data_IF_250783968990
#
_entry.id   IF_250783968990
#
_cell.length_a   1.000
_cell.length_b   1.000
_cell.length_c   1.000
_cell.angle_alpha   90.00
_cell.angle_beta   90.00
_cell.angle_gamma   90.00
#
_symmetry.space_group_name_H-M   'P 1'
#
loop_
_entity.id
_entity.type
_entity.pdbx_description
1 polymer ?
#
# COMPACT_ATOMS: atom_id res chain seq x y z
N UNK A 1 -14.84 -2.52 32.58
CA UNK A 1 -14.96 -3.27 30.97
C UNK A 1 -14.27 -3.80 29.87
N UNK A 2 -14.29 -4.81 29.45
CA UNK A 2 -13.26 -5.34 28.76
C UNK A 2 -13.35 -4.82 27.46
N UNK A 3 -12.53 -3.53 26.92
CA UNK A 3 -12.64 -2.90 25.65
C UNK A 3 -12.26 -3.98 24.65
N UNK A 4 -13.60 -4.40 23.52
CA UNK A 4 -12.97 -5.35 22.71
C UNK A 4 -12.14 -4.94 21.38
N UNK A 5 -11.00 -5.25 21.81
CA UNK A 5 -9.79 -4.99 20.21
C UNK A 5 -10.71 -5.40 19.39
N UNK A 6 -11.67 -6.17 18.94
CA UNK A 6 -12.17 -6.32 17.45
C UNK A 6 -13.56 -5.42 17.41
N UNK A 7 -13.00 -3.85 17.40
CA UNK A 7 -14.43 -3.40 16.82
C UNK A 7 -14.41 -3.65 15.37
N UNK A 8 -15.78 -3.26 14.79
CA UNK A 8 -16.15 -3.61 13.77
C UNK A 8 -15.14 -2.61 12.44
N UNK A 9 -15.04 -1.27 12.92
CA UNK A 9 -14.00 -0.56 12.13
C UNK A 9 -12.78 -0.88 12.31
N UNK A 10 -11.65 -1.68 13.55
CA UNK A 10 -10.72 -2.26 13.40
C UNK A 10 -10.75 -3.65 12.10
N UNK A 11 -12.12 -4.69 11.98
CA UNK A 11 -11.71 -5.70 11.81
C UNK A 11 -12.12 -5.04 9.96
N UNK A 12 -13.19 -4.08 9.24
CA UNK A 12 -13.31 -3.71 8.25
C UNK A 12 -11.22 -3.22 7.71
N UNK A 13 -10.91 -2.45 8.57
CA UNK A 13 -9.19 -2.05 8.29
C UNK A 13 -8.50 -3.22 7.74
N UNK A 14 -8.83 -3.92 8.81
CA UNK A 14 -7.75 -5.38 8.58
C UNK A 14 -8.14 -6.02 7.64
N UNK A 15 -9.58 -6.57 7.14
CA UNK A 15 -10.13 -6.81 5.95
C UNK A 15 -9.64 -6.06 4.59
N UNK A 16 -9.58 -4.78 4.66
CA UNK A 16 -9.18 -3.87 3.59
C UNK A 16 -7.50 -4.12 3.62
N UNK A 17 -6.73 -3.99 4.33
CA UNK A 17 -5.40 -3.97 4.31
C UNK A 17 -5.33 -5.90 3.29
N UNK A 18 -5.69 -6.56 4.05
CA UNK A 18 -5.61 -7.84 3.90
C UNK A 18 -6.17 -8.21 2.19
N UNK A 19 -7.09 -7.35 1.51
CA UNK A 19 -7.45 -7.57 0.23
C UNK A 19 -6.26 -6.89 -0.72
N UNK A 20 -5.85 -5.87 -0.16
CA UNK A 20 -4.58 -4.63 -0.82
C UNK A 20 -3.26 -5.71 -1.09
N UNK A 21 -3.15 -6.17 0.12
CA UNK A 21 -1.91 -7.18 -0.12
C UNK A 21 -1.62 -8.31 -0.82
N UNK A 22 -3.53 -9.51 -0.02
CA UNK A 22 -3.49 -10.23 -1.16
C UNK A 22 -3.38 -10.21 -2.42
N UNK A 23 -3.96 -8.78 -3.49
CA UNK A 23 -3.80 -8.65 -4.69
C UNK A 23 -2.71 -8.38 -5.18
N UNK A 24 -1.99 -7.32 -4.43
CA UNK A 24 -0.54 -7.27 -4.52
C UNK A 24 1.01 -8.40 -4.87
N UNK A 25 0.90 -8.97 -3.74
CA UNK A 25 0.99 -10.54 -3.77
C UNK A 25 0.88 -11.19 -5.35
N UNK A 26 -0.22 -11.38 -5.50
CA UNK A 26 -0.91 -12.31 -6.90
C UNK A 26 -0.19 -11.41 -8.04
N UNK A 27 0.00 -10.49 -8.08
CA UNK A 27 0.46 -9.73 -8.77
C UNK A 27 1.84 -9.88 -9.58
N UNK A 28 2.43 -9.72 -8.38
CA UNK A 28 3.92 -9.88 -8.53
C UNK A 28 4.71 -10.85 -9.34
N UNK A 29 4.00 -12.55 -9.12
CA UNK A 29 4.84 -13.50 -9.95
C UNK A 29 3.95 -13.40 -11.44
N UNK A 30 3.15 -12.72 -11.71
CA UNK A 30 2.77 -12.57 -13.02
C UNK A 30 3.45 -11.33 -13.63
N UNK A 31 3.89 -10.43 -13.27
CA UNK A 31 4.35 -9.50 -13.76
C UNK A 31 5.40 -9.66 -14.44
N UNK A 32 6.61 -10.11 -14.40
CA UNK A 32 7.54 -10.66 -14.86
C UNK A 32 7.20 -11.61 -16.87
N UNK A 33 6.48 -12.03 -15.90
CA UNK A 33 5.84 -12.93 -17.37
C UNK A 33 4.62 -12.08 -18.33
N UNK A 34 4.21 -11.48 -17.91
CA UNK A 34 3.43 -10.36 -19.20
C UNK A 34 4.29 -9.52 -19.43
N UNK A 35 4.89 -9.23 -18.70
CA UNK A 35 6.22 -8.08 -19.72
C UNK A 35 7.31 -8.26 -20.25
N UNK A 36 7.83 -9.91 -20.36
CA UNK A 36 7.95 -10.92 -21.63
C UNK A 36 7.33 -11.23 -22.46
N UNK A 37 5.91 -11.02 -22.34
CA UNK A 37 4.75 -11.93 -23.35
C UNK A 37 4.72 -10.93 -24.37
N UNK A 38 4.13 -9.80 -23.56
CA UNK A 38 3.51 -7.93 -24.02
C UNK A 38 4.32 -7.71 -24.98
N UNK A 39 5.41 -7.40 -23.91
CA UNK A 39 6.51 -6.51 -24.54
C UNK A 39 7.64 -6.98 -25.25
N UNK A 40 8.07 -8.62 -24.98
CA UNK A 40 9.41 -8.96 -25.24
C UNK A 40 10.88 -8.22 -24.77
N UNK A 41 10.17 -7.96 -23.00
CA UNK A 41 11.44 -6.89 -22.31
C UNK A 41 12.79 -8.04 -22.10
N UNK A 42 13.66 -7.37 -22.64
CA UNK A 42 15.07 -7.84 -21.81
C UNK A 42 15.22 -8.78 -20.62
N UNK A 43 15.77 -9.50 -19.74
CA UNK A 43 15.58 -9.81 -18.22
C UNK A 43 15.76 -8.50 -17.77
N UNK A 44 16.84 -7.59 -18.24
CA UNK A 44 17.75 -6.59 -17.49
C UNK A 44 17.01 -5.56 -17.17
N UNK A 45 15.97 -5.27 -18.41
CA UNK A 45 15.14 -4.68 -18.16
C UNK A 45 13.86 -4.73 -16.99
N UNK A 46 13.35 -5.98 -17.23
CA UNK A 46 12.45 -6.71 -16.16
C UNK A 46 12.87 -5.99 -14.74
N UNK A 47 14.36 -6.32 -14.41
CA UNK A 47 14.27 -6.19 -12.80
C UNK A 47 14.29 -4.58 -12.64
N UNK A 48 14.41 -3.69 -13.58
CA UNK A 48 14.50 -1.81 -13.49
C UNK A 48 13.02 -1.60 -13.30
N UNK A 49 12.62 -2.33 -13.94
CA UNK A 49 10.77 -1.45 -14.04
C UNK A 49 10.22 -2.55 -12.36
N UNK A 50 10.86 -3.44 -12.45
CA UNK A 50 10.10 -3.93 -11.26
C UNK A 50 10.64 -2.87 -9.89
N UNK A 51 11.63 -2.70 -9.83
CA UNK A 51 12.09 -1.78 -8.75
C UNK A 51 11.11 -0.28 -9.07
N UNK A 52 11.60 0.31 -9.96
CA UNK A 52 10.71 1.42 -10.10
C UNK A 52 9.36 1.61 -8.96
N UNK A 53 8.63 0.47 -8.50
CA UNK A 53 7.53 0.65 -8.07
C UNK A 53 8.13 0.56 -6.16
N UNK A 54 9.44 0.04 -5.83
CA UNK A 54 10.02 -0.34 -4.59
C UNK A 54 10.55 1.51 -4.33
N UNK A 55 10.95 1.63 -5.03
CA UNK A 55 12.23 3.77 -5.32
C UNK A 55 10.75 4.21 -5.11
N UNK A 56 10.26 4.04 -6.20
CA UNK A 56 8.80 4.98 -5.75
C UNK A 56 8.20 5.40 -4.48
N UNK A 57 7.56 4.19 -3.98
CA UNK A 57 7.32 3.89 -2.94
C UNK A 57 8.38 4.06 -0.95
N UNK A 58 9.36 3.98 -1.81
CA UNK A 58 10.11 4.15 -0.71
C UNK A 58 10.50 5.91 -0.69
N UNK A 59 10.25 6.50 -1.53
CA UNK A 59 10.85 8.27 -1.79
C UNK A 59 9.35 8.31 -1.44
N UNK A 60 8.39 7.95 -0.84
CA UNK A 60 7.26 8.70 -1.01
C UNK A 60 6.93 8.49 0.19
N UNK A 61 7.62 7.39 1.47
CA UNK A 61 6.88 7.28 2.85
C UNK A 61 6.54 8.10 3.80
N UNK A 62 8.11 9.01 3.70
CA UNK A 62 8.05 10.18 4.71
C UNK A 62 7.09 11.52 4.34
N UNK A 63 6.51 12.04 2.94
CA UNK A 63 5.88 12.27 2.78
C UNK A 63 4.32 12.04 3.34
N UNK A 64 4.05 10.55 2.66
CA UNK A 64 2.90 9.76 3.37
C UNK A 64 2.60 9.97 5.10
N UNK A 65 3.88 10.00 5.52
CA UNK A 65 3.72 10.33 7.46
C UNK A 65 2.85 11.60 7.36
N UNK A 66 3.92 12.71 7.21
CA UNK A 66 3.77 13.63 7.44
C UNK A 66 2.11 14.28 6.44
N UNK A 67 0.89 13.79 5.78
CA UNK A 67 0.32 13.96 5.36
C UNK A 67 -0.74 13.32 6.34
N UNK A 68 -0.30 11.92 6.79
CA UNK A 68 -1.21 11.26 7.77
C UNK A 68 -1.83 12.34 9.06
N UNK A 69 -0.68 13.13 9.26
CA UNK A 69 -0.44 13.63 10.44
C UNK A 69 -0.97 14.93 10.50
N UNK A 70 -1.08 15.52 9.38
CA UNK A 70 -1.18 17.08 9.33
C UNK A 70 -2.94 16.86 8.50
N UNK A 71 -3.57 16.02 8.10
CA UNK A 71 -4.84 15.48 7.32
C UNK A 71 -5.42 14.67 7.87
N UNK A 72 -7.22 14.68 8.19
CA UNK A 72 -7.62 13.78 8.53
C UNK A 72 -7.50 12.36 8.20
N UNK A 73 -6.94 11.53 8.75
CA UNK A 73 -6.57 10.27 8.36
C UNK A 73 -7.34 9.45 7.50
N UNK A 74 -8.84 9.49 7.90
CA UNK A 74 -9.77 8.31 7.62
C UNK A 74 -9.88 8.69 6.15
N UNK A 75 -10.45 9.99 5.40
CA UNK A 75 -10.66 10.01 4.16
C UNK A 75 -9.38 10.45 3.48
N UNK A 76 -8.07 10.55 3.90
CA UNK A 76 -6.33 10.29 3.22
C UNK A 76 -6.55 8.77 2.99
N UNK A 77 -6.67 8.37 4.31
CA UNK A 77 -6.44 6.70 3.42
C UNK A 77 -6.93 6.14 3.03
N UNK A 78 -8.41 6.61 2.83
CA UNK A 78 -9.63 5.77 1.47
C UNK A 78 -9.62 6.51 0.36
N UNK A 79 -9.00 7.85 0.51
CA UNK A 79 -8.58 8.64 -1.16
C UNK A 79 -7.02 7.39 -1.81
N UNK A 80 -6.64 7.17 -0.74
CA UNK A 80 -4.95 6.62 -1.43
C UNK A 80 -5.23 5.24 -1.76
N UNK A 81 -6.28 4.64 -0.69
CA UNK A 81 -6.53 2.95 -1.06
C UNK A 81 -7.65 3.07 -2.40
N UNK A 82 -8.28 4.05 -2.63
CA UNK A 82 -9.24 4.08 -3.95
C UNK A 82 -8.42 4.13 -5.54
N UNK A 83 -7.13 4.98 -5.62
CA UNK A 83 -6.04 5.92 -6.33
C UNK A 83 -5.56 4.49 -6.51
N UNK A 84 -4.83 3.81 -5.56
CA UNK A 84 -3.87 2.16 -5.53
C UNK A 84 -4.98 1.29 -6.48
N UNK A 85 -6.53 1.29 -6.09
CA UNK A 85 -7.24 0.22 -6.87
C UNK A 85 -7.72 0.53 -8.29
N UNK A 86 -7.82 1.95 -8.26
CA UNK A 86 -7.76 2.25 -9.90
C UNK A 86 -6.72 2.02 -10.77
N UNK A 87 -5.38 2.08 -10.09
CA UNK A 87 -4.21 1.34 -10.59
C UNK A 87 -4.23 0.35 -11.32
N UNK A 88 -5.22 -0.37 -10.43
CA UNK A 88 -4.93 -2.31 -10.97
C UNK A 88 -5.54 -2.25 -12.18
N UNK A 89 -6.68 -1.49 -11.91
CA UNK A 89 -7.68 -1.66 -13.67
C UNK A 89 -6.56 -0.37 -14.63
N UNK A 90 -5.99 0.19 -14.06
CA UNK A 90 -4.95 0.80 -15.10
C UNK A 90 -3.80 -0.13 -15.81
N UNK A 91 -3.43 -0.83 -15.21
CA UNK A 91 -2.77 -2.09 -16.10
C UNK A 91 -3.42 -2.81 -17.30
N UNK A 92 -4.48 -2.88 -17.23
CA UNK A 92 -5.69 -3.41 -18.08
C UNK A 92 -5.57 -2.92 -19.37
N UNK A 93 -5.25 -1.53 -19.18
CA UNK A 93 -5.42 -0.27 -20.47
C UNK A 93 -4.07 0.12 -20.71
N UNK A 94 -2.58 -0.86 -20.02
CA UNK A 94 -1.39 -0.59 -20.74
C UNK A 94 -1.21 -0.86 -21.80
N UNK A 95 -1.01 -0.60 -23.20
CA UNK A 95 -0.92 -0.98 -24.25
C UNK A 95 0.44 -0.63 -25.09
N UNK A 96 1.51 -0.14 -24.10
CA UNK A 96 2.62 0.63 -24.22
C UNK A 96 3.65 0.39 -23.10
N UNK A 97 4.87 -0.28 -23.46
CA UNK A 97 5.61 -0.21 -22.05
C UNK A 97 5.51 1.28 -21.24
N UNK A 98 5.97 2.12 -21.45
CA UNK A 98 6.39 3.73 -21.39
C UNK A 98 4.91 3.50 -20.00
N UNK A 99 3.65 3.63 -20.83
CA UNK A 99 2.45 3.78 -19.95
C UNK A 99 2.80 2.73 -18.46
N UNK A 100 3.52 1.40 -18.51
CA UNK A 100 3.29 0.40 -17.85
C UNK A 100 4.26 1.02 -16.51
N UNK A 101 5.39 1.81 -17.25
CA UNK A 101 6.08 1.84 -16.37
C UNK A 101 5.48 3.31 -15.32
N UNK A 102 5.27 4.23 -16.14
CA UNK A 102 4.71 5.35 -15.12
C UNK A 102 3.08 4.65 -13.96
N UNK A 103 2.57 3.42 -14.66
CA UNK A 103 1.48 2.76 -13.70
C UNK A 103 2.07 2.22 -12.72
N UNK A 104 2.87 1.83 -12.92
CA UNK A 104 4.14 1.01 -11.83
C UNK A 104 5.16 1.97 -10.80
N UNK A 105 5.50 3.20 -11.21
CA UNK A 105 5.74 4.17 -10.43
C UNK A 105 4.71 4.93 -9.49
N UNK A 106 3.35 5.18 -9.99
CA UNK A 106 2.48 5.65 -9.33
C UNK A 106 1.85 4.29 -8.23
N UNK A 107 1.43 3.20 -8.74
CA UNK A 107 0.90 2.21 -7.76
C UNK A 107 2.14 2.13 -6.54
N UNK A 108 3.54 2.16 -6.70
CA UNK A 108 4.58 2.32 -5.44
C UNK A 108 4.24 3.23 -4.79
N UNK A 109 3.98 4.31 -5.11
CA UNK A 109 3.73 5.99 -4.63
C UNK A 109 2.07 5.66 -3.64
N UNK A 110 1.35 5.04 -4.33
CA UNK A 110 -0.31 4.85 -3.69
C UNK A 110 -0.37 3.82 -2.65
N UNK A 111 0.56 2.42 -3.17
CA UNK A 111 0.56 1.50 -2.35
C UNK A 111 1.16 1.48 -0.93
N UNK A 112 2.65 2.78 -1.19
CA UNK A 112 2.76 3.16 0.46
C UNK A 112 2.09 3.72 1.14
N UNK A 113 1.42 5.05 0.43
CA UNK A 113 0.51 5.77 1.35
C UNK A 113 -0.75 4.91 1.88
N UNK A 114 -0.89 4.17 1.02
CA UNK A 114 -2.16 3.07 1.60
C UNK A 114 -1.85 2.20 2.87
N UNK A 115 -0.21 1.56 2.49
CA UNK A 115 0.45 0.88 3.78
C UNK A 115 0.78 1.48 5.13
N UNK A 116 0.83 2.55 4.59
CA UNK A 116 1.15 4.21 6.21
C UNK A 116 0.11 4.12 6.58
N UNK A 117 -0.95 4.86 5.92
CA UNK A 117 -2.54 5.33 6.68
C UNK A 117 -3.09 3.90 7.18
N UNK A 118 -3.15 3.24 6.55
CA UNK A 118 -3.42 1.81 7.43
C UNK A 118 -3.01 1.70 8.62
N UNK A 119 -1.68 1.36 8.52
CA UNK A 119 -0.91 1.18 10.05
C UNK A 119 -1.31 2.57 10.92
N UNK A 120 -1.47 3.10 10.73
CA UNK A 120 -1.49 4.58 11.26
C UNK A 120 -3.05 4.71 11.98
N UNK A 121 -4.17 4.39 11.11
CA UNK A 121 -4.96 4.50 11.31
C UNK A 121 -5.53 3.04 12.45
N UNK A 122 -4.95 1.64 11.78
CA UNK A 122 -5.01 0.35 13.52
C UNK A 122 -4.55 0.83 14.30
N UNK A 123 -3.32 1.71 14.46
CA UNK A 123 -2.76 1.78 15.95
C UNK A 123 -3.85 3.21 16.55
N UNK A 124 -4.26 3.94 15.42
CA UNK A 124 -5.69 4.78 16.44
C UNK A 124 -6.81 4.46 16.72
N UNK A 125 -7.18 3.45 16.45
CA UNK A 125 -8.26 2.79 16.57
C UNK A 125 -8.25 1.10 17.93
N UNK A 126 -6.82 1.20 17.73
CA UNK A 126 -6.57 0.00 18.87
C UNK A 126 -6.54 0.84 20.23
N UNK A 127 -7.47 0.18 21.57
CA UNK A 127 -7.66 0.52 22.33
C UNK A 127 -6.12 0.79 23.37
N UNK A 128 -5.68 1.52 24.27
CA UNK A 128 -4.78 2.12 24.93
C UNK A 128 -4.62 0.67 25.89
N UNK A 129 -5.25 -0.21 26.18
CA UNK A 129 -5.14 -1.49 27.28
C UNK A 129 -4.61 -2.67 26.21
N UNK A 130 -4.55 -2.48 25.10
CA UNK A 130 -3.72 -3.09 23.51
C UNK A 130 -2.54 -3.22 23.48
N UNK A 131 -2.15 -1.40 23.77
CA UNK A 131 -0.88 -1.29 23.62
C UNK A 131 0.20 -1.45 24.63
N UNK A 132 0.94 -2.12 23.94
CA UNK A 132 2.23 -2.75 24.89
C UNK A 132 2.66 -1.93 25.37
N UNK A 133 2.74 -1.73 26.96
CA UNK A 133 3.38 -0.63 27.55
C UNK A 133 4.55 -0.55 26.90
N UNK A 134 5.00 0.61 26.62
CA UNK A 134 6.67 1.05 26.62
C UNK A 134 7.19 0.62 27.03
N UNK A 135 8.38 -0.69 27.15
CA UNK A 135 9.44 -0.75 28.16
C UNK A 135 9.64 -0.65 29.80
N UNK A 136 9.12 -1.09 30.49
CA UNK A 136 9.99 -0.91 31.41
C UNK A 136 9.64 0.41 32.50
N UNK A 137 8.54 0.96 32.43
CA UNK A 137 8.49 1.97 33.93
C UNK A 137 7.45 1.11 34.76
N UNK A 138 7.74 0.57 35.15
CA UNK A 138 7.22 -0.15 36.58
C UNK A 138 7.11 1.25 37.55
N UNK A 139 6.04 1.66 37.89
CA UNK A 139 5.61 2.22 39.11
C UNK A 139 5.79 1.59 40.34
#
# INVERSE_FOLDING_TARGET
MKERLFTRSYMFILAANFLLFFGFWLLIPILPFYLKETYSCPEAMLGAILCCYTVSGLCVRPFSGFLMDKFPRKPIYILCYFVCASIFLGYMTAGVLTWFIVLRALHGIAFSSVTVGGNTLCVDITPAAGAAKPWGITD
#
